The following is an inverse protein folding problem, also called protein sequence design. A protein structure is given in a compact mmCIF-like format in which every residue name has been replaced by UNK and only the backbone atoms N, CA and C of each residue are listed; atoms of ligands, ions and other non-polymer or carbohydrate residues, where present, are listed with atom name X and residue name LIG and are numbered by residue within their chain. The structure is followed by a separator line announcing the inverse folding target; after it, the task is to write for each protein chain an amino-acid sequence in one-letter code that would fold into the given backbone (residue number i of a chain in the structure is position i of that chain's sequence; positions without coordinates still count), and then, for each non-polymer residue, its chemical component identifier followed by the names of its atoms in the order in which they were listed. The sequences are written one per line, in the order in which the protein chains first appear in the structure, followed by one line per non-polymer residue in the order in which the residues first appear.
data_IF_970955465997
#
_entry.id   IF_970955465997
#
_cell.length_a   1.000
_cell.length_b   1.000
_cell.length_c   1.000
_cell.angle_alpha   90.00
_cell.angle_beta   90.00
_cell.angle_gamma   90.00
#
_symmetry.space_group_name_H-M   'P 1'
#
loop_
_entity.id
_entity.type
_entity.pdbx_description
1 polymer ?
#
# COMPACT_ATOMS: atom_id res chain seq x y z
N UNK A 1 42.34 60.70 -1.98
CA UNK A 1 41.11 59.80 -1.01
C UNK A 1 41.42 58.21 -2.30
N UNK A 2 41.39 57.63 -1.07
CA UNK A 2 41.17 56.09 -1.28
C UNK A 2 39.63 55.26 -1.68
N UNK A 3 39.47 54.92 -2.63
CA UNK A 3 38.28 54.29 -2.52
C UNK A 3 38.35 52.65 -2.21
N UNK A 4 37.55 52.19 -1.52
CA UNK A 4 37.30 50.66 -0.57
C UNK A 4 36.86 50.12 -1.86
N UNK A 5 36.95 48.98 -2.40
CA UNK A 5 35.96 47.97 -2.88
C UNK A 5 35.56 47.43 -2.14
N UNK A 6 34.45 47.10 -1.77
CA UNK A 6 33.76 45.49 -0.59
C UNK A 6 33.32 45.04 -2.41
N UNK A 7 33.76 43.54 -2.03
CA UNK A 7 33.22 43.01 -2.69
C UNK A 7 32.49 42.09 -1.72
N UNK A 8 31.33 41.92 -1.91
CA UNK A 8 30.20 40.87 -1.23
C UNK A 8 30.42 39.70 -2.03
N UNK A 9 30.73 38.43 -0.76
CA UNK A 9 30.66 37.19 -1.10
C UNK A 9 29.06 37.20 -1.38
N UNK A 10 27.91 35.50 -2.25
CA UNK A 10 26.64 35.19 -1.65
C UNK A 10 27.07 34.05 -2.15
N UNK A 11 27.30 33.41 -0.26
CA UNK A 11 27.05 31.84 -0.59
C UNK A 11 25.66 31.48 -1.03
N UNK A 12 25.81 30.52 -1.89
CA UNK A 12 24.39 29.78 -2.42
C UNK A 12 24.53 28.75 -1.18
N UNK A 13 23.53 28.27 -0.47
CA UNK A 13 23.61 27.38 0.43
C UNK A 13 22.85 26.01 -0.71
N UNK A 14 23.62 25.38 -0.78
CA UNK A 14 22.83 23.89 -1.44
C UNK A 14 22.37 23.35 -0.62
N UNK A 15 21.17 22.94 -0.55
CA UNK A 15 20.35 22.47 0.63
C UNK A 15 20.41 20.80 0.16
N UNK A 16 21.18 20.28 0.83
CA UNK A 16 21.15 18.55 0.78
C UNK A 16 20.14 18.28 0.79
N UNK A 17 18.98 17.95 0.15
CA UNK A 17 17.89 16.82 0.46
C UNK A 17 18.23 15.54 0.27
N UNK A 18 18.56 14.74 1.48
CA UNK A 18 18.87 13.84 1.96
C UNK A 18 17.19 12.94 1.63
N UNK A 19 17.43 12.34 0.18
CA UNK A 19 16.43 11.44 -0.01
C UNK A 19 16.55 9.89 0.72
N UNK A 20 15.83 9.96 2.14
CA UNK A 20 15.31 8.67 2.58
C UNK A 20 14.93 7.80 1.37
N UNK A 21 15.73 6.69 1.25
CA UNK A 21 14.79 5.82 0.21
C UNK A 21 14.78 4.87 1.78
N UNK A 22 13.48 5.25 1.89
CA UNK A 22 12.59 4.30 2.08
C UNK A 22 12.73 3.24 1.38
N UNK A 23 13.41 1.59 1.79
CA UNK A 23 13.13 0.32 1.10
C UNK A 23 11.12 0.01 1.09
N UNK A 24 10.66 0.10 -0.21
CA UNK A 24 9.63 -0.22 -0.55
C UNK A 24 9.03 -1.27 0.70
N UNK A 25 7.93 -1.67 1.58
CA UNK A 25 7.39 -2.99 1.61
C UNK A 25 6.58 -3.29 0.80
N UNK A 26 6.81 -4.74 0.21
CA UNK A 26 5.73 -5.36 -0.55
C UNK A 26 4.99 -6.47 0.12
N UNK A 27 5.21 -6.62 1.26
CA UNK A 27 4.32 -8.04 1.77
C UNK A 27 4.40 -7.63 3.24
N UNK A 28 3.08 -8.05 3.82
CA UNK A 28 2.49 -7.76 5.00
C UNK A 28 2.27 -9.16 5.31
N UNK A 29 2.45 -9.53 6.93
CA UNK A 29 2.30 -10.95 7.35
C UNK A 29 1.15 -10.57 8.53
N UNK A 30 0.87 -11.85 9.05
CA UNK A 30 -0.36 -12.07 10.13
C UNK A 30 -0.05 -10.92 11.53
N UNK A 31 0.87 -10.23 11.97
CA UNK A 31 1.47 -9.64 12.97
C UNK A 31 1.28 -8.45 12.51
N UNK A 32 1.43 -8.14 11.34
CA UNK A 32 1.27 -6.80 10.89
C UNK A 32 0.16 -5.81 10.54
N UNK A 33 -0.26 -4.56 9.81
CA UNK A 33 -1.77 -4.16 9.80
C UNK A 33 -1.16 -2.62 8.36
N UNK A 34 -1.92 -2.53 7.78
CA UNK A 34 -2.03 -1.51 7.22
C UNK A 34 -3.11 -0.24 7.03
N UNK A 35 -1.91 0.77 7.94
CA UNK A 35 -3.70 1.61 7.96
C UNK A 35 -3.89 2.90 7.10
N UNK A 36 -4.73 3.73 7.20
CA UNK A 36 -4.86 4.57 6.45
C UNK A 36 -3.84 5.83 6.47
N UNK A 37 -3.20 6.15 5.07
CA UNK A 37 -1.92 6.79 5.40
C UNK A 37 -0.40 5.77 5.06
N UNK A 38 -0.38 4.64 5.31
CA UNK A 38 0.39 3.63 4.69
C UNK A 38 0.04 2.76 3.59
N UNK A 39 0.77 2.00 3.35
CA UNK A 39 1.02 1.46 1.57
C UNK A 39 1.75 0.30 1.67
N UNK A 40 1.40 -1.07 0.70
CA UNK A 40 2.09 -1.30 0.16
C UNK A 40 3.13 -1.33 -1.19
N UNK A 41 4.09 -1.33 -1.55
CA UNK A 41 4.79 -0.73 -2.91
C UNK A 41 5.46 -2.06 -3.26
N UNK A 42 4.94 -2.36 -4.63
CA UNK A 42 5.38 -3.66 -5.28
C UNK A 42 7.01 -3.31 -5.59
N UNK A 43 7.57 -4.32 -5.53
CA UNK A 43 9.42 -4.13 -5.28
C UNK A 43 9.81 -2.95 -6.49
N UNK A 44 9.42 -3.40 -7.58
CA UNK A 44 9.83 -2.07 -8.92
C UNK A 44 9.08 -0.86 -8.52
N UNK A 45 8.57 -0.62 -7.74
CA UNK A 45 7.25 0.54 -7.21
C UNK A 45 6.62 0.68 -8.68
N UNK A 46 6.56 -0.31 -9.12
CA UNK A 46 5.49 0.00 -10.25
C UNK A 46 3.64 0.11 -10.10
N UNK A 47 3.41 -0.60 -8.99
CA UNK A 47 1.74 -0.54 -7.94
C UNK A 47 1.91 -0.64 -6.65
N UNK A 48 1.02 -0.02 -6.28
CA UNK A 48 1.02 0.48 -4.58
C UNK A 48 -0.62 0.00 -4.31
N UNK A 49 -0.59 -0.44 -3.17
CA UNK A 49 -1.61 -0.54 -2.72
C UNK A 49 -2.20 -0.15 -1.01
N UNK A 50 -3.11 0.36 -1.11
CA UNK A 50 -3.60 0.48 0.11
C UNK A 50 -4.88 1.74 -0.11
N UNK A 51 -5.06 2.35 1.17
CA UNK A 51 -6.70 3.27 1.34
C UNK A 51 -6.14 4.09 0.50
N UNK A 52 -7.58 5.01 0.12
CA UNK A 52 -7.75 6.04 -0.95
C UNK A 52 -8.87 6.41 -0.98
N UNK A 53 -9.28 7.87 -1.35
CA UNK A 53 -10.95 8.61 -1.46
C UNK A 53 -10.61 8.98 -2.85
N UNK A 54 -12.15 8.66 -3.18
CA UNK A 54 -12.29 9.30 -4.78
C UNK A 54 -13.00 11.07 -4.52
N UNK A 55 -12.20 11.34 -5.43
CA UNK A 55 -12.59 12.72 -4.85
C UNK A 55 -12.46 13.71 -4.05
N UNK A 56 -13.40 14.53 -3.45
CA UNK A 56 -13.64 15.02 -2.06
C UNK A 56 -13.88 14.10 -1.32
N UNK A 57 -14.71 13.02 -1.35
CA UNK A 57 -15.28 12.25 -0.15
C UNK A 57 -14.52 11.89 1.25
N UNK A 58 -15.28 11.60 1.69
CA UNK A 58 -14.61 11.20 2.82
C UNK A 58 -14.91 9.37 3.43
N UNK A 59 -15.01 8.88 2.37
CA UNK A 59 -15.16 7.38 1.79
C UNK A 59 -13.79 7.04 1.43
N UNK A 60 -13.67 5.79 2.38
CA UNK A 60 -12.16 4.94 2.09
C UNK A 60 -12.31 4.00 1.48
N UNK A 61 -11.67 3.50 0.58
CA UNK A 61 -11.70 2.50 -0.39
C UNK A 61 -10.20 2.10 -0.02
N UNK A 62 -9.80 0.86 -0.05
CA UNK A 62 -8.79 -0.23 -0.39
C UNK A 62 -8.48 -0.74 -1.85
N UNK A 63 -7.17 -0.23 -2.42
CA UNK A 63 -7.41 -0.23 -3.86
C UNK A 63 -5.49 -0.46 -4.41
N UNK A 64 -5.75 -0.85 -5.61
CA UNK A 64 -4.29 -0.78 -6.31
C UNK A 64 -4.56 0.16 -7.05
N UNK A 65 -3.51 0.89 -7.33
CA UNK A 65 -3.10 2.18 -8.45
C UNK A 65 -1.50 1.81 -8.91
N UNK A 66 -1.89 2.87 -10.00
CA UNK A 66 -0.16 2.90 -10.34
C UNK A 66 0.68 4.09 -9.51
N UNK A 67 1.57 3.71 -9.13
CA UNK A 67 2.54 4.42 -7.94
C UNK A 67 2.95 5.66 -8.79
N UNK A 68 3.82 5.90 -10.10
CA UNK A 68 4.72 6.54 -11.10
C UNK A 68 3.88 7.06 -11.64
N UNK A 69 2.66 7.09 -11.32
CA UNK A 69 1.58 8.34 -12.25
C UNK A 69 0.82 9.32 -11.13
N UNK A 70 0.70 10.72 -11.57
CA UNK A 70 0.33 11.74 -10.80
C UNK A 70 -0.68 11.70 -10.30
N UNK A 71 -1.81 11.05 -11.57
CA UNK A 71 -3.37 11.19 -11.14
C UNK A 71 -3.12 9.72 -10.85
N UNK A 72 -3.86 10.06 -9.39
CA UNK A 72 -4.23 8.69 -8.75
C UNK A 72 -4.92 7.32 -10.02
N UNK A 73 -4.46 6.32 -10.59
CA UNK A 73 -5.20 5.96 -11.38
C UNK A 73 -5.15 4.74 -10.63
N UNK A 74 -6.59 4.08 -10.02
CA UNK A 74 -6.68 2.52 -9.28
C UNK A 74 -7.29 1.43 -10.78
N UNK A 75 -7.08 0.60 -10.47
CA UNK A 75 -6.25 -0.67 -11.36
C UNK A 75 -7.14 -2.04 -10.45
N UNK A 76 -7.84 -1.89 -9.01
CA UNK A 76 -8.00 -2.58 -8.28
C UNK A 76 -8.93 -2.30 -7.34
N UNK A 77 -9.86 -2.36 -6.48
CA UNK A 77 -10.68 -2.01 -5.38
C UNK A 77 -11.38 -3.26 -4.59
N UNK A 78 -11.11 -3.56 -3.29
CA UNK A 78 -11.43 -4.58 -2.26
C UNK A 78 -13.44 -4.27 -2.16
N UNK A 79 -13.50 -2.99 -1.15
CA UNK A 79 -14.45 -2.81 -0.89
C UNK A 79 -15.39 -1.45 -1.85
N UNK A 80 -15.31 -2.00 -2.92
CA UNK A 80 -15.95 -0.90 -3.79
C UNK A 80 -17.32 -1.13 -3.36
N UNK A 81 -18.38 -1.61 -2.80
CA UNK A 81 -19.78 -1.79 -2.52
C UNK A 81 -19.82 -1.55 -1.10
N UNK A 82 -18.47 -0.86 -0.33
CA UNK A 82 -18.98 -1.45 1.43
C UNK A 82 -17.66 0.21 2.01
N UNK A 83 -17.68 1.37 1.27
CA UNK A 83 -16.46 2.23 1.98
C UNK A 83 -16.59 2.34 3.17
N UNK A 84 -15.57 2.04 3.87
CA UNK A 84 -15.68 2.90 5.41
C UNK A 84 -15.82 4.90 5.32
N UNK A 85 -16.48 4.83 6.49
CA UNK A 85 -16.29 6.52 6.53
C UNK A 85 -15.57 6.90 7.35
N UNK A 86 -14.50 7.93 6.70
CA UNK A 86 -13.50 8.13 7.96
C UNK A 86 -11.82 7.30 7.31
N UNK A 87 -11.02 8.03 8.60
CA UNK A 87 -9.69 7.51 8.43
C UNK A 87 -9.07 5.92 8.97
N UNK A 88 -10.25 5.28 9.82
CA UNK A 88 -9.92 5.01 11.27
C UNK A 88 -10.04 3.12 10.50
N UNK A 89 -9.57 2.60 9.47
CA UNK A 89 -10.04 1.97 8.77
C UNK A 89 -8.75 0.78 9.23
N UNK A 90 -8.41 -0.25 8.67
CA UNK A 90 -6.81 -1.15 8.87
C UNK A 90 -7.06 -2.03 8.60
N UNK A 91 -6.17 -3.25 7.43
CA UNK A 91 -5.81 -4.06 6.73
C UNK A 91 -5.10 -4.83 7.71
N UNK A 92 -5.51 -6.32 7.70
CA UNK A 92 -4.62 -6.93 8.16
C UNK A 92 -4.73 -8.84 7.54
N UNK A 93 -3.78 -9.41 7.49
CA UNK A 93 -3.42 -10.68 7.36
C UNK A 93 -3.92 -11.48 8.56
N UNK A 94 -5.31 -12.60 8.71
CA UNK A 94 -5.74 -13.13 9.25
C UNK A 94 -5.09 -14.52 9.47
N UNK A 95 -5.06 -15.24 10.61
CA UNK A 95 -4.37 -16.61 10.96
C UNK A 95 -4.58 -17.66 9.97
N UNK A 96 -6.25 -17.46 9.36
CA UNK A 96 -6.61 -18.56 8.28
C UNK A 96 -6.46 -18.14 7.21
N UNK A 97 -5.04 -17.05 7.08
CA UNK A 97 -4.87 -16.86 5.68
C UNK A 97 -5.59 -15.91 5.25
N UNK A 98 -6.58 -15.05 4.92
CA UNK A 98 -7.40 -14.01 4.79
C UNK A 98 -7.10 -12.54 4.78
N UNK A 99 -6.97 -11.78 4.11
CA UNK A 99 -6.45 -10.44 3.87
C UNK A 99 -7.94 -9.74 4.51
N UNK A 100 -7.68 -9.38 5.76
CA UNK A 100 -9.21 -8.41 6.02
C UNK A 100 -8.91 -7.21 6.00
N UNK A 101 -10.34 -6.54 5.65
CA UNK A 101 -10.72 -5.04 6.30
C UNK A 101 -11.13 -5.38 7.51
N UNK A 102 -10.86 -3.87 8.45
CA UNK A 102 -11.35 -3.76 9.58
C UNK A 102 -12.12 -2.47 9.68
N UNK A 103 -12.86 -2.32 10.07
CA UNK A 103 -13.58 -0.86 10.83
C UNK A 103 -12.60 -0.59 11.86
N UNK A 104 -13.01 0.74 12.23
CA UNK A 104 -12.78 1.21 13.84
C UNK A 104 -12.99 0.87 14.84
N UNK A 105 -14.41 0.06 15.03
CA UNK A 105 -15.26 -1.18 15.88
C UNK A 105 -14.70 -2.49 15.74
N UNK A 106 -13.38 -2.58 15.21
CA UNK A 106 -13.04 -4.02 14.58
C UNK A 106 -14.32 -5.18 14.27
N UNK A 107 -15.32 -4.27 12.92
CA UNK A 107 -16.12 -4.68 12.25
C UNK A 107 -15.65 -5.29 10.78
N UNK A 108 -15.70 -6.96 10.96
CA UNK A 108 -15.47 -7.08 9.25
C UNK A 108 -16.37 -5.82 8.31
N UNK A 109 -15.29 -5.33 7.14
CA UNK A 109 -16.27 -4.09 6.40
C UNK A 109 -15.91 -5.02 5.17
N UNK A 110 -14.64 -6.15 4.34
CA UNK A 110 -14.72 -6.23 3.75
C UNK A 110 -13.25 -7.65 3.93
N UNK A 111 -13.67 -9.13 3.24
CA UNK A 111 -12.59 -10.20 3.61
C UNK A 111 -12.47 -11.01 2.65
N UNK A 112 -11.22 -11.48 1.97
CA UNK A 112 -11.02 -12.61 0.97
C UNK A 112 -11.75 -13.33 1.85
N UNK A 113 -11.81 -15.14 0.60
CA UNK A 113 -12.11 -16.07 0.72
C UNK A 113 -11.38 -17.27 0.20
N UNK A 114 -9.89 -17.27 1.38
CA UNK A 114 -9.12 -18.13 0.81
C UNK A 114 -9.89 -19.72 1.52
N UNK A 115 -9.10 -20.75 0.48
CA UNK A 115 -9.70 -21.76 0.85
C UNK A 115 -8.74 -22.90 1.52
N UNK A 116 -7.98 -22.41 2.00
CA UNK A 116 -6.81 -23.11 2.71
C UNK A 116 -6.32 -22.59 4.11
N UNK A 117 -6.18 -23.41 5.03
CA UNK A 117 -5.35 -22.98 6.26
C UNK A 117 -3.67 -23.41 5.94
N UNK A 118 -2.83 -22.19 6.16
CA UNK A 118 -1.25 -22.07 6.44
C UNK A 118 -0.30 -21.28 7.52
N UNK A 119 0.22 -21.84 8.06
CA UNK A 119 0.97 -21.76 8.99
C UNK A 119 1.63 -20.22 9.05
N UNK A 120 2.26 -19.49 8.17
CA UNK A 120 2.12 -18.36 8.16
C UNK A 120 2.52 -17.19 6.55
N UNK A 121 0.57 -17.00 6.78
CA UNK A 121 0.02 -16.64 5.65
C UNK A 121 0.79 -15.06 5.59
N UNK A 122 0.93 -14.65 4.43
CA UNK A 122 1.41 -13.34 4.15
C UNK A 122 0.29 -12.77 2.45
N UNK A 123 0.11 -11.14 2.55
CA UNK A 123 -0.44 -10.80 1.75
C UNK A 123 0.85 -9.99 0.63
N UNK A 124 1.20 -10.37 -0.27
CA UNK A 124 1.88 -9.62 -1.63
C UNK A 124 1.43 -9.05 -2.50
N UNK A 125 2.34 -8.00 -2.87
CA UNK A 125 1.63 -6.70 -3.72
C UNK A 125 2.93 -7.04 -5.20
N UNK A 126 2.57 -7.74 -5.88
CA UNK A 126 3.76 -8.06 -7.08
C UNK A 126 3.43 -6.84 -7.96
N UNK A 127 4.85 -6.99 -8.76
CA UNK A 127 5.07 -5.91 -10.10
C UNK A 127 3.89 -5.94 -10.77
N UNK A 128 3.42 -7.24 -10.98
CA UNK A 128 2.24 -7.57 -12.27
C UNK A 128 1.04 -6.50 -11.83
N UNK A 129 0.88 -5.95 -10.40
CA UNK A 129 0.00 -5.73 -9.63
C UNK A 129 -1.08 -6.71 -9.06
N UNK A 130 -0.59 -7.34 -9.33
CA UNK A 130 -1.32 -8.88 -8.39
C UNK A 130 -1.00 -8.99 -7.13
N UNK A 131 -2.40 -8.64 -6.50
CA UNK A 131 -2.22 -9.14 -4.67
C UNK A 131 -2.65 -10.47 -4.73
N UNK A 132 -1.51 -10.75 -3.97
CA UNK A 132 -1.70 -12.36 -3.90
C UNK A 132 -1.52 -12.57 -2.29
N UNK A 133 -2.36 -13.73 -1.63
CA UNK A 133 -2.00 -14.54 -0.35
C UNK A 133 -1.35 -15.55 -0.53
N UNK A 134 -0.74 -16.11 0.00
CA UNK A 134 0.64 -17.24 0.23
C UNK A 134 1.04 -17.33 1.54
N UNK A 135 1.67 -18.61 1.61
CA UNK A 135 2.26 -18.83 3.02
C UNK A 135 3.72 -18.30 2.84
N UNK A 136 4.32 -17.91 3.77
CA UNK A 136 5.90 -17.55 3.29
C UNK A 136 6.74 -17.93 2.85
N UNK A 137 7.12 -19.11 3.26
CA UNK A 137 7.94 -20.11 2.26
C UNK A 137 7.71 -20.55 1.32
N UNK A 138 6.48 -20.48 0.67
CA UNK A 138 6.25 -21.32 -0.38
C UNK A 138 6.09 -19.74 -1.72
N UNK A 139 7.14 -20.13 -2.40
CA UNK A 139 7.34 -19.21 -3.92
C UNK A 139 6.64 -19.60 -5.08
N UNK A 140 6.09 -20.98 -4.64
CA UNK A 140 5.22 -21.27 -6.21
C UNK A 140 3.82 -20.48 -6.29
N UNK A 141 3.96 -19.87 -8.18
CA UNK A 141 2.46 -19.26 -7.93
C UNK A 141 1.43 -19.79 -8.71
N UNK A 142 1.67 -21.37 -8.64
CA UNK A 142 0.47 -22.14 -8.21
C UNK A 142 -0.34 -22.69 -6.90
N UNK A 143 0.58 -21.81 -6.10
CA UNK A 143 0.15 -22.13 -4.57
C UNK A 143 -0.75 -21.08 -4.06
N UNK A 144 -1.20 -20.01 -4.36
CA UNK A 144 -1.25 -18.86 -3.88
C UNK A 144 -2.65 -19.21 -3.54
N UNK A 145 -3.14 -19.17 -2.16
CA UNK A 145 -4.95 -19.34 -1.33
C UNK A 145 -5.70 -18.07 -2.11
N UNK A 146 -5.08 -17.22 -2.53
CA UNK A 146 -5.82 -16.03 -3.18
C UNK A 146 -5.29 -15.12 -4.16
N UNK A 147 -5.93 -14.89 -5.30
CA UNK A 147 -5.57 -13.54 -5.83
C UNK A 147 -6.21 -12.75 -6.21
N UNK A 148 -5.77 -11.01 -6.75
CA UNK A 148 -7.01 -10.25 -7.11
C UNK A 148 -7.26 -10.09 -8.30
N UNK A 149 -6.42 -11.12 -8.88
CA UNK A 149 -6.91 -10.69 -10.62
C UNK A 149 -7.97 -11.89 -10.74
N UNK A 150 -8.43 -12.83 -10.05
CA UNK A 150 -9.29 -13.57 -10.13
C UNK A 150 -10.96 -12.46 -9.38
N UNK A 151 -10.80 -11.42 -9.33
CA UNK A 151 -11.52 -10.69 -8.89
C UNK A 151 -11.27 -9.36 -9.72
N UNK A 152 -12.09 -9.42 -10.70
CA UNK A 152 -11.60 -8.16 -11.66
C UNK A 152 -12.58 -6.83 -10.98
N UNK A 153 -12.10 -5.50 -10.95
CA UNK A 153 -13.51 -4.18 -10.91
C UNK A 153 -13.80 -3.24 -11.88
#
# INVERSE_FOLDING_TARGET
MAWFFSSRLITVAMSLSLFQNSSAVDIIGSSQSISDGTSLVSKEGVFEFGFFSRGNSKNRYVGIWYKKIPAQTVVWVANRCNPINGTSGFLTVSPDGNLVLLSQNKSVVWSTNSSKQVKKPIAQLLDSGNLVLREEEDLNSDAYLWQSFDYPT
#
